data_IF_492489171469
#
_entry.id   IF_492489171469
#
_cell.length_a   1.000
_cell.length_b   1.000
_cell.length_c   1.000
_cell.angle_alpha   90.00
_cell.angle_beta   90.00
_cell.angle_gamma   90.00
#
_symmetry.space_group_name_H-M   'P 1'
#
loop_
_entity.id
_entity.type
_entity.pdbx_description
1 polymer ?
#
# COMPACT_ATOMS: atom_id res chain seq x y z
N UNK A 1 -3.89 -32.02 25.74
CA UNK A 1 -4.15 -31.82 24.12
C UNK A 1 -3.52 -30.57 24.07
N UNK A 2 -2.76 -30.08 22.89
CA UNK A 2 -2.62 -28.76 22.57
C UNK A 2 -3.55 -27.79 22.49
N UNK A 3 -4.15 -27.02 23.18
CA UNK A 3 -4.82 -26.00 22.39
C UNK A 3 -4.50 -25.02 21.55
N UNK A 4 -4.39 -25.03 20.15
CA UNK A 4 -3.98 -23.98 19.23
C UNK A 4 -4.14 -22.78 19.87
N UNK A 5 -2.85 -22.32 20.04
CA UNK A 5 -2.45 -20.90 20.22
C UNK A 5 -3.34 -20.07 19.01
N UNK A 6 -4.71 -19.19 18.87
CA UNK A 6 -5.03 -18.57 17.99
C UNK A 6 -3.57 -17.47 18.20
N UNK A 7 -3.09 -17.25 17.08
CA UNK A 7 -2.43 -16.33 16.43
C UNK A 7 -3.45 -14.72 16.27
N UNK A 8 -4.02 -14.48 17.52
CA UNK A 8 -4.24 -12.77 17.47
C UNK A 8 -3.05 -11.98 17.80
N UNK A 9 -3.22 -10.61 17.41
CA UNK A 9 -2.17 -9.31 17.12
C UNK A 9 -1.46 -9.25 16.27
N UNK A 10 -1.72 -9.06 14.58
CA UNK A 10 -0.71 -8.54 14.39
C UNK A 10 -1.49 -7.72 12.75
N UNK A 11 -3.00 -7.47 13.13
CA UNK A 11 -3.99 -6.48 11.95
C UNK A 11 -3.81 -5.11 12.56
N UNK A 12 -3.20 -4.68 13.71
CA UNK A 12 -3.24 -3.68 13.97
C UNK A 12 -2.54 -2.17 13.40
N UNK A 13 -1.65 -2.93 12.74
CA UNK A 13 -0.26 -1.96 11.83
C UNK A 13 -0.73 -2.28 10.20
N UNK A 14 -2.02 -2.78 10.03
CA UNK A 14 -2.49 -3.17 8.49
C UNK A 14 -2.99 -1.46 7.64
N UNK A 15 -2.09 -1.32 6.74
CA UNK A 15 -2.56 0.44 5.80
C UNK A 15 -3.85 -0.67 4.98
N UNK A 16 -4.80 0.13 5.03
CA UNK A 16 -5.57 0.08 4.08
C UNK A 16 -5.35 0.92 2.64
N UNK A 17 -4.89 0.29 1.40
CA UNK A 17 -4.26 0.49 0.32
C UNK A 17 -5.84 0.65 -1.04
N UNK A 18 -6.02 1.78 -1.43
CA UNK A 18 -7.13 1.68 -1.91
C UNK A 18 -6.06 2.11 -3.80
N UNK A 19 -6.02 1.24 -4.72
CA UNK A 19 -5.17 1.41 -5.94
C UNK A 19 -6.34 1.47 -6.26
N UNK A 20 -6.30 2.25 -7.56
CA UNK A 20 -6.91 2.88 -8.84
C UNK A 20 -6.44 2.83 -9.95
N UNK A 21 -6.22 2.01 -11.20
CA UNK A 21 -5.84 1.46 -12.09
C UNK A 21 -7.07 1.45 -13.27
N UNK A 22 -7.19 2.00 -14.16
CA UNK A 22 -7.84 1.81 -15.36
C UNK A 22 -9.29 2.07 -15.12
N UNK A 23 -9.72 3.04 -14.37
CA UNK A 23 -11.16 2.90 -13.66
C UNK A 23 -11.34 1.86 -12.44
N UNK A 24 -10.72 1.08 -12.68
CA UNK A 24 -10.96 0.08 -11.52
C UNK A 24 -11.07 0.25 -10.38
N UNK A 25 -11.35 0.34 -8.97
CA UNK A 25 -10.75 0.36 -7.90
C UNK A 25 -10.69 -1.13 -7.06
N UNK A 26 -9.58 -1.11 -6.57
CA UNK A 26 -8.92 -2.31 -5.47
C UNK A 26 -8.62 -2.12 -4.61
N UNK A 27 -9.20 -3.03 -3.62
CA UNK A 27 -8.51 -2.78 -1.83
C UNK A 27 -8.03 -3.67 -1.38
N UNK A 28 -6.82 -3.51 -0.55
CA UNK A 28 -5.96 -4.49 -0.64
C UNK A 28 -5.26 -3.72 1.21
N UNK A 29 -4.71 -4.40 2.10
CA UNK A 29 -4.23 -4.29 3.13
C UNK A 29 -2.88 -4.73 3.49
N UNK A 30 -1.94 -3.60 3.14
CA UNK A 30 -0.56 -3.82 3.71
C UNK A 30 0.29 -3.71 4.77
N UNK A 31 1.60 -4.57 4.98
CA UNK A 31 1.44 -4.52 6.30
C UNK A 31 2.67 -2.85 6.50
N UNK A 32 2.39 -1.66 7.69
CA UNK A 32 2.87 -0.32 7.55
C UNK A 32 4.31 -1.09 7.04
N UNK A 33 4.80 -2.35 7.87
CA UNK A 33 6.85 -2.04 7.66
C UNK A 33 7.24 -2.92 6.26
N UNK A 34 6.38 -2.74 5.23
CA UNK A 34 6.30 -3.22 3.90
C UNK A 34 7.40 -2.56 3.31
N UNK A 35 8.83 -3.08 2.60
CA UNK A 35 9.20 -2.50 1.65
C UNK A 35 8.72 -2.18 0.02
N UNK A 36 9.85 -1.27 -0.45
CA UNK A 36 9.03 -0.59 -1.95
C UNK A 36 9.69 -1.77 -3.02
N UNK A 37 10.50 -2.97 -2.69
CA UNK A 37 10.25 -4.15 -3.23
C UNK A 37 8.93 -5.20 -3.49
N UNK A 38 8.49 -5.01 -2.18
CA UNK A 38 7.84 -5.91 -1.73
C UNK A 38 5.98 -5.43 -2.60
N UNK A 39 6.19 -3.93 -1.94
CA UNK A 39 5.09 -3.02 -2.35
C UNK A 39 4.62 -3.28 -3.53
N UNK A 40 6.10 -3.23 -4.63
CA UNK A 40 5.90 -3.04 -6.35
C UNK A 40 5.14 -4.16 -6.14
N UNK A 41 5.81 -5.59 -6.30
CA UNK A 41 5.13 -6.91 -6.35
C UNK A 41 3.65 -6.91 -6.23
N UNK A 42 2.84 -6.49 -4.99
CA UNK A 42 1.67 -6.65 -4.89
C UNK A 42 1.22 -5.67 -5.46
N UNK A 43 1.13 -4.62 -6.03
CA UNK A 43 0.93 -3.44 -7.21
C UNK A 43 0.81 -4.04 -8.61
N UNK A 44 1.71 -4.92 -8.87
CA UNK A 44 2.05 -5.97 -10.36
C UNK A 44 0.88 -6.97 -9.72
N UNK A 45 0.73 -7.87 -8.70
CA UNK A 45 0.04 -8.57 -8.72
C UNK A 45 -1.57 -8.04 -8.84
N UNK A 46 -1.89 -6.91 -8.31
CA UNK A 46 -3.25 -6.42 -7.73
C UNK A 46 -3.67 -5.65 -9.05
N UNK A 47 -2.79 -5.04 -9.65
CA UNK A 47 -3.59 -4.98 -11.67
C UNK A 47 -2.77 -5.82 -11.99
N UNK A 48 -2.59 -6.78 -12.03
CA UNK A 48 -2.23 -8.34 -13.25
C UNK A 48 -1.17 -7.16 -14.35
N UNK A 49 -0.38 -6.51 -13.93
CA UNK A 49 1.08 -6.60 -15.06
C UNK A 49 1.68 -7.20 -15.18
N UNK A 50 2.27 -7.43 -16.96
CA UNK A 50 3.36 -8.21 -17.59
C UNK A 50 4.77 -7.95 -16.17
N UNK A 51 5.40 -9.06 -15.70
CA UNK A 51 6.78 -8.69 -15.70
C UNK A 51 7.47 -7.57 -16.01
N UNK A 52 7.70 -7.60 -16.59
CA UNK A 52 8.40 -6.40 -17.51
C UNK A 52 7.91 -5.34 -17.79
N UNK A 53 6.62 -5.02 -17.39
CA UNK A 53 5.96 -4.01 -17.49
C UNK A 53 5.84 -3.02 -16.49
N UNK A 54 6.85 -1.57 -17.11
CA UNK A 54 6.74 -0.44 -16.61
C UNK A 54 5.80 0.54 -16.53
N UNK A 55 5.95 0.88 -14.66
CA UNK A 55 4.92 1.56 -14.29
C UNK A 55 5.40 2.68 -13.45
N UNK A 56 4.70 3.34 -13.33
CA UNK A 56 4.33 4.29 -11.99
C UNK A 56 3.56 4.73 -11.24
N UNK A 57 3.89 4.54 -9.99
CA UNK A 57 2.53 4.04 -8.41
C UNK A 57 2.90 5.98 -8.19
N UNK A 58 1.76 6.64 -8.07
CA UNK A 58 1.27 8.00 -7.17
C UNK A 58 0.30 7.70 -5.95
N UNK A 59 0.71 8.06 -4.49
CA UNK A 59 -0.11 8.42 -3.96
C UNK A 59 -1.28 9.92 -3.93
N UNK A 60 -1.85 9.95 -3.27
CA UNK A 60 -2.66 10.99 -3.20
C UNK A 60 -1.94 11.32 -1.95
N UNK A 61 -2.09 12.69 -1.89
CA UNK A 61 -1.84 13.41 -0.72
C UNK A 61 -3.33 13.97 0.13
N UNK A 62 -2.55 14.53 1.32
CA UNK A 62 -3.64 15.58 2.08
C UNK A 62 -4.48 16.63 1.14
N UNK A 63 -3.93 17.22 0.34
CA UNK A 63 -3.74 18.40 -0.76
C UNK A 63 -4.64 18.47 -1.74
N UNK A 64 -4.82 16.08 -1.82
CA UNK A 64 -4.95 15.84 -3.02
C UNK A 64 -4.48 15.56 -4.51
N UNK A 65 -2.82 16.11 -3.75
CA UNK A 65 -2.07 15.95 -5.35
C UNK A 65 -1.36 14.83 -5.47
N UNK A 66 -1.15 14.38 -6.78
CA UNK A 66 -0.51 12.59 -6.71
C UNK A 66 0.91 13.34 -6.61
N UNK A 67 1.62 12.60 -5.70
CA UNK A 67 3.01 12.58 -5.70
C UNK A 67 3.10 11.08 -6.01
N UNK A 68 4.43 11.08 -6.47
CA UNK A 68 5.16 10.14 -7.12
C UNK A 68 5.73 9.10 -5.96
N UNK A 69 5.36 7.47 -6.10
CA UNK A 69 6.36 6.16 -5.27
C UNK A 69 7.41 5.23 -6.20
N UNK A 70 8.75 6.10 -6.13
CA UNK A 70 9.45 5.37 -7.39
C UNK A 70 10.73 4.87 -5.97
N UNK A 71 10.63 5.53 -4.97
CA UNK A 71 12.09 4.74 -4.01
C UNK A 71 11.38 4.51 -2.38
N UNK A 72 12.15 3.34 -1.56
CA UNK A 72 11.79 3.41 -0.25
C UNK A 72 11.86 4.59 0.93
N UNK A 73 12.43 5.70 0.10
CA UNK A 73 12.24 6.94 0.76
C UNK A 73 10.88 7.61 0.70
N UNK A 74 9.98 7.51 -0.38
CA UNK A 74 8.65 8.17 -1.24
C UNK A 74 7.82 7.23 -0.06
N UNK A 75 7.82 5.86 -0.28
CA UNK A 75 7.08 5.11 0.35
C UNK A 75 6.88 5.07 1.94
N UNK A 76 8.45 5.30 2.48
CA UNK A 76 8.47 5.62 4.00
C UNK A 76 7.50 6.61 4.53
N UNK A 77 7.82 7.75 3.59
CA UNK A 77 6.98 8.96 3.97
C UNK A 77 5.42 8.77 3.78
N UNK A 78 5.03 8.64 2.53
CA UNK A 78 3.52 8.22 2.49
C UNK A 78 2.60 7.41 3.18
N UNK A 79 3.47 6.22 3.95
CA UNK A 79 3.22 5.87 5.36
C UNK A 79 3.15 6.44 6.41
N UNK A 80 4.28 7.51 7.03
CA UNK A 80 4.40 8.26 8.10
C UNK A 80 3.60 9.41 7.45
N UNK A 81 2.68 10.17 6.45
CA UNK A 81 1.38 10.69 6.40
C UNK A 81 0.47 10.68 6.68
N UNK A 82 0.23 9.20 6.54
CA UNK A 82 -0.87 8.18 6.67
C UNK A 82 -1.12 7.97 8.10
N UNK A 83 0.28 7.71 8.43
CA UNK A 83 -0.32 7.60 9.78
C UNK A 83 -0.17 9.24 11.15
N UNK A 84 0.59 9.63 10.57
CA UNK A 84 0.02 11.25 11.41
C UNK A 84 -1.46 11.93 11.08
N UNK A 85 -1.56 12.01 9.38
CA UNK A 85 -2.52 12.39 9.34
C UNK A 85 -4.64 11.60 10.02
N UNK A 86 -3.83 10.30 10.37
CA UNK A 86 -5.12 9.17 10.70
C UNK A 86 -5.68 9.35 9.41
N UNK A 87 -5.13 8.90 8.45
CA UNK A 87 -6.15 8.49 7.10
C UNK A 87 -6.94 7.48 7.11
N UNK A 88 -7.77 7.17 6.80
CA UNK A 88 -8.85 5.75 6.80
C UNK A 88 -8.19 4.93 5.68
N UNK A 89 -7.36 5.43 4.53
CA UNK A 89 -7.03 4.71 3.44
C UNK A 89 -5.71 5.23 2.73
N UNK A 90 -4.90 4.93 2.30
CA UNK A 90 -3.79 5.22 1.13
C UNK A 90 -4.52 5.05 -0.07
N UNK A 91 -4.21 6.18 -1.08
CA UNK A 91 -5.23 6.08 -2.38
C UNK A 91 -3.96 5.74 -3.31
N UNK A 92 -3.61 4.94 -3.94
CA UNK A 92 -2.41 5.06 -5.00
C UNK A 92 -3.30 4.47 -6.31
N UNK A 93 -2.88 5.57 -7.23
CA UNK A 93 -2.73 5.44 -8.92
C UNK A 93 -1.53 5.22 -9.75
#
# INVERSE_FOLDING_TARGET
>A
MPTQLVNQDNHQNDVRVKTVYNGDVMITYINHNINFEEFTQEMVAICRFMPDQVFTMKWVDEEGDPCTISTQLELDEALRLYEINRDSELTVH
#
